data_IF_152958747542
#
_entry.id   IF_152958747542
#
_cell.length_a   1.000
_cell.length_b   1.000
_cell.length_c   1.000
_cell.angle_alpha   90.00
_cell.angle_beta   90.00
_cell.angle_gamma   90.00
#
_symmetry.space_group_name_H-M   'P 1'
#
loop_
_entity.id
_entity.type
_entity.pdbx_description
1 polymer ?
#
# COMPACT_ATOMS: atom_id res chain seq x y z
N UNK A 1 -14.62 49.29 -29.65
CA UNK A 1 -13.15 49.48 -30.17
C UNK A 1 -12.67 48.10 -29.92
N UNK A 2 -12.27 46.91 -30.78
CA UNK A 2 -11.49 46.86 -31.88
C UNK A 2 -10.25 46.64 -31.08
N UNK A 3 -9.61 45.60 -31.33
CA UNK A 3 -7.92 45.05 -31.71
C UNK A 3 -7.88 43.52 -31.15
N UNK A 4 -7.99 42.62 -31.52
CA UNK A 4 -7.18 41.39 -32.54
C UNK A 4 -5.86 41.45 -31.85
N UNK A 5 -5.17 40.63 -31.29
CA UNK A 5 -4.94 39.29 -32.55
C UNK A 5 -3.46 38.96 -31.88
N UNK A 6 -2.95 37.74 -31.84
CA UNK A 6 -2.37 36.82 -33.14
C UNK A 6 -1.82 35.51 -32.49
N UNK A 7 -2.19 34.94 -33.20
CA UNK A 7 -1.74 32.96 -32.80
C UNK A 7 -0.48 33.18 -32.72
N UNK A 8 0.47 32.32 -32.44
CA UNK A 8 2.08 31.97 -33.35
C UNK A 8 2.12 30.49 -32.82
N UNK A 9 1.34 29.44 -34.61
CA UNK A 9 2.20 28.03 -34.36
C UNK A 9 3.18 28.04 -34.36
N UNK A 10 4.16 27.05 -33.82
CA UNK A 10 5.56 26.91 -34.28
C UNK A 10 5.80 25.29 -34.34
N UNK A 11 5.60 24.88 -35.28
CA UNK A 11 5.48 23.50 -35.92
C UNK A 11 7.25 23.18 -35.73
N UNK A 12 8.18 22.05 -35.20
CA UNK A 12 9.23 21.62 -35.66
C UNK A 12 9.08 19.97 -35.64
N UNK A 13 9.13 19.74 -36.92
CA UNK A 13 9.48 19.08 -38.26
C UNK A 13 10.78 17.79 -37.60
N UNK A 14 10.29 16.69 -37.47
CA UNK A 14 10.36 15.08 -37.75
C UNK A 14 12.70 15.22 -38.04
N UNK A 15 13.00 14.11 -37.47
CA UNK A 15 14.07 13.62 -37.88
C UNK A 15 13.98 11.97 -37.75
N UNK A 16 14.06 11.30 -38.74
CA UNK A 16 14.01 10.23 -38.94
C UNK A 16 15.90 9.42 -39.26
N UNK A 17 16.06 8.86 -38.74
CA UNK A 17 17.49 8.45 -38.93
C UNK A 17 17.80 6.88 -38.69
N UNK A 18 17.49 6.01 -39.54
CA UNK A 18 17.26 4.37 -39.90
C UNK A 18 18.75 4.15 -40.54
N UNK A 19 19.26 3.42 -39.41
CA UNK A 19 20.36 2.20 -39.64
C UNK A 19 21.27 1.74 -38.74
N UNK A 20 21.42 0.69 -39.30
CA UNK A 20 21.62 -0.73 -39.92
C UNK A 20 21.77 -1.86 -38.84
N UNK A 21 20.88 -3.19 -39.07
CA UNK A 21 21.66 -4.60 -39.52
C UNK A 21 22.93 -4.50 -39.49
N UNK A 22 23.60 -5.89 -38.65
CA UNK A 22 24.19 -6.94 -38.82
C UNK A 22 23.52 -7.70 -37.59
N UNK A 23 23.28 -9.27 -37.99
CA UNK A 23 23.34 -10.64 -38.25
C UNK A 23 25.01 -11.30 -37.37
N UNK A 24 24.83 -11.89 -36.76
CA UNK A 24 24.91 -13.59 -36.72
C UNK A 24 25.41 -14.71 -35.60
N UNK A 25 23.98 -15.40 -35.45
CA UNK A 25 24.85 -16.54 -34.88
C UNK A 25 25.75 -17.45 -35.39
N UNK A 26 26.47 -18.32 -34.99
CA UNK A 26 26.28 -19.34 -34.44
C UNK A 26 26.79 -20.25 -33.68
N UNK A 27 25.94 -21.63 -33.25
CA UNK A 27 26.27 -22.43 -32.44
C UNK A 27 27.70 -23.24 -32.14
N UNK A 28 27.91 -23.92 -31.05
CA UNK A 28 28.14 -24.67 -30.88
C UNK A 28 28.04 -25.74 -29.67
N UNK A 29 27.63 -26.53 -29.52
CA UNK A 29 27.86 -28.22 -29.20
C UNK A 29 28.30 -28.35 -27.72
N UNK A 30 27.12 -28.69 -26.71
CA UNK A 30 27.51 -30.43 -26.23
C UNK A 30 28.90 -31.12 -26.27
N UNK A 31 29.14 -31.67 -24.59
CA UNK A 31 28.78 -32.92 -24.26
C UNK A 31 28.78 -33.16 -22.72
N UNK A 32 28.34 -34.47 -22.91
CA UNK A 32 27.25 -34.95 -21.88
C UNK A 32 28.37 -35.21 -20.74
N UNK A 33 27.72 -35.41 -19.48
CA UNK A 33 28.04 -36.23 -17.88
C UNK A 33 29.66 -37.47 -17.76
N UNK A 34 29.94 -37.69 -16.77
CA UNK A 34 28.74 -38.36 -15.78
C UNK A 34 29.13 -37.87 -14.19
N UNK A 35 28.34 -37.54 -13.56
CA UNK A 35 29.01 -38.48 -11.59
C UNK A 35 29.23 -39.59 -11.24
N UNK A 36 29.76 -39.35 -10.49
CA UNK A 36 29.36 -40.18 -9.64
C UNK A 36 29.54 -39.80 -8.16
N UNK A 37 28.57 -39.95 -7.26
CA UNK A 37 28.25 -40.47 -5.33
C UNK A 37 29.51 -40.53 -5.05
N UNK A 38 29.02 -39.71 -3.67
CA UNK A 38 29.30 -40.49 -2.04
C UNK A 38 29.13 -39.61 -1.26
N UNK A 39 28.01 -39.61 -0.01
CA UNK A 39 28.30 -39.30 0.88
C UNK A 39 28.87 -38.07 2.20
N UNK A 40 27.09 -38.10 2.71
CA UNK A 40 27.05 -37.79 3.91
C UNK A 40 27.78 -36.54 4.75
N UNK A 41 27.88 -35.36 5.22
CA UNK A 41 27.59 -35.18 7.06
C UNK A 41 26.47 -34.47 6.95
N UNK A 42 25.77 -34.40 8.02
CA UNK A 42 24.67 -33.40 8.56
C UNK A 42 25.43 -31.94 9.00
N UNK A 43 25.35 -31.10 8.92
CA UNK A 43 25.27 -29.93 10.28
C UNK A 43 24.06 -29.14 10.05
N UNK A 44 22.88 -28.86 10.92
CA UNK A 44 22.28 -28.18 11.08
C UNK A 44 22.46 -27.22 11.02
N UNK A 45 21.82 -26.52 10.43
CA UNK A 45 21.87 -24.70 10.55
C UNK A 45 20.61 -24.35 10.46
N UNK A 46 19.86 -24.25 11.81
CA UNK A 46 18.42 -23.24 12.11
C UNK A 46 19.04 -21.97 11.71
N UNK A 47 18.00 -21.63 11.06
CA UNK A 47 17.76 -20.63 10.46
C UNK A 47 16.57 -19.66 11.69
N UNK A 48 17.04 -18.44 12.48
CA UNK A 48 16.70 -18.08 13.29
C UNK A 48 15.28 -17.43 13.11
N UNK A 49 14.21 -18.33 13.31
CA UNK A 49 12.62 -17.57 12.93
C UNK A 49 12.44 -16.62 13.54
N UNK A 50 12.83 -15.25 13.68
CA UNK A 50 12.85 -13.92 14.12
C UNK A 50 11.19 -14.12 13.93
N UNK A 51 10.46 -14.41 14.93
CA UNK A 51 8.77 -14.02 14.96
C UNK A 51 8.84 -12.78 15.77
N UNK A 52 8.15 -11.40 15.44
CA UNK A 52 8.42 -10.23 16.17
C UNK A 52 7.99 -10.35 17.39
N UNK A 53 8.54 -10.40 18.12
CA UNK A 53 7.86 -10.39 20.08
C UNK A 53 6.64 -9.69 20.10
N UNK A 54 5.24 -10.40 19.95
CA UNK A 54 4.18 -9.69 20.66
C UNK A 54 4.23 -9.36 22.10
N UNK A 55 4.49 -7.87 22.04
CA UNK A 55 4.11 -7.11 23.48
C UNK A 55 2.90 -7.59 23.82
N UNK A 56 2.62 -8.14 24.63
CA UNK A 56 1.35 -8.38 25.30
C UNK A 56 0.96 -7.12 26.00
N UNK A 57 0.41 -5.98 25.47
CA UNK A 57 -0.71 -5.68 25.54
C UNK A 57 -2.11 -5.55 24.73
N UNK A 58 -3.02 -6.80 25.19
CA UNK A 58 -4.11 -6.69 24.32
C UNK A 58 -5.08 -5.77 24.80
N UNK A 59 -5.19 -4.87 24.14
CA UNK A 59 -6.41 -3.86 23.55
C UNK A 59 -6.38 -4.31 22.42
N UNK A 60 -7.82 -5.29 21.81
CA UNK A 60 -7.85 -5.38 20.48
C UNK A 60 -8.34 -4.67 19.67
N UNK A 61 -7.10 -4.23 18.73
CA UNK A 61 -7.57 -2.29 18.14
C UNK A 61 -8.55 -2.70 17.01
N UNK A 62 -9.73 -2.14 17.42
CA UNK A 62 -10.65 -1.73 16.29
C UNK A 62 -10.56 -1.75 15.08
N UNK A 63 -11.07 -2.39 13.96
CA UNK A 63 -10.14 -2.80 12.65
C UNK A 63 -11.26 -3.11 11.82
N UNK A 64 -11.59 -1.98 10.61
CA UNK A 64 -12.81 -2.67 10.02
C UNK A 64 -11.80 -3.21 8.94
N UNK A 65 -12.17 -4.75 8.93
CA UNK A 65 -11.57 -5.73 7.92
C UNK A 65 -13.18 -6.45 7.36
N UNK A 66 -12.76 -7.29 6.32
CA UNK A 66 -13.55 -7.66 5.86
C UNK A 66 -14.26 -9.44 6.50
N UNK A 67 -14.84 -10.31 5.95
CA UNK A 67 -15.43 -11.45 7.01
C UNK A 67 -14.02 -12.41 6.74
N UNK A 68 -12.69 -11.99 6.12
CA UNK A 68 -11.83 -13.19 5.84
C UNK A 68 -10.78 -12.00 6.88
N UNK A 69 -10.89 -11.17 7.42
CA UNK A 69 -10.06 -10.70 8.40
C UNK A 69 -9.02 -9.36 7.35
N UNK A 70 -9.79 -9.44 6.07
CA UNK A 70 -8.46 -8.89 5.21
C UNK A 70 -9.05 -7.55 5.27
N UNK A 71 -8.51 -6.30 5.38
CA UNK A 71 -7.99 -4.84 5.85
C UNK A 71 -8.14 -4.19 4.45
N UNK A 72 -8.76 -3.10 3.85
CA UNK A 72 -9.13 -1.59 2.85
C UNK A 72 -8.57 -2.70 1.27
N UNK A 73 -10.41 -3.87 2.06
CA UNK A 73 -10.58 -4.68 0.48
C UNK A 73 -9.65 -5.24 -0.51
N UNK A 74 -8.03 -5.44 0.18
CA UNK A 74 -7.12 -6.19 -0.44
C UNK A 74 -6.12 -5.43 -0.97
N UNK A 75 -6.71 -4.19 -0.42
CA UNK A 75 -5.49 -3.08 -1.46
C UNK A 75 -4.35 -2.51 -0.46
N UNK A 76 -2.99 -2.45 -1.53
CA UNK A 76 -1.73 -2.13 -0.92
C UNK A 76 -1.53 -1.00 0.01
N UNK A 77 -1.52 -1.17 1.51
CA UNK A 77 -1.12 0.11 1.95
C UNK A 77 -0.30 0.80 2.12
N UNK A 78 1.04 0.14 1.54
CA UNK A 78 2.48 1.04 1.00
C UNK A 78 1.93 2.34 0.03
N UNK A 79 1.07 1.60 -0.83
CA UNK A 79 1.23 1.97 -2.03
C UNK A 79 0.38 3.45 -2.42
N UNK A 80 -0.40 3.57 -1.24
CA UNK A 80 -0.57 5.08 -0.75
C UNK A 80 0.07 6.21 -0.47
N UNK A 81 1.49 5.47 0.19
CA UNK A 81 2.13 6.07 0.92
C UNK A 81 3.16 6.82 -0.88
N UNK A 82 3.58 5.53 -0.98
CA UNK A 82 4.47 5.54 -1.97
C UNK A 82 4.00 6.01 -3.77
N UNK A 83 2.72 5.75 -4.32
CA UNK A 83 2.39 6.27 -5.41
C UNK A 83 1.29 7.22 -5.32
N UNK A 84 0.55 7.29 -4.17
CA UNK A 84 -0.56 8.39 -3.94
C UNK A 84 -2.11 8.16 -4.58
N UNK A 85 -1.78 6.07 -5.34
CA UNK A 85 -2.94 5.74 -5.86
C UNK A 85 -3.53 4.37 -5.00
N UNK A 86 -4.59 3.57 -5.36
CA UNK A 86 -5.07 2.21 -4.91
C UNK A 86 -4.11 1.61 -6.17
N UNK A 87 -3.46 0.68 -5.26
CA UNK A 87 -2.85 -0.67 -6.03
C UNK A 87 -3.34 -1.87 -5.29
N UNK A 88 -3.78 -2.69 -5.97
CA UNK A 88 -4.64 -4.08 -5.75
C UNK A 88 -3.21 -4.73 -5.13
N UNK A 89 -3.18 -5.44 -3.92
CA UNK A 89 -2.40 -6.14 -2.93
C UNK A 89 -2.60 -7.75 -3.79
N UNK A 90 -1.51 -8.70 -3.74
CA UNK A 90 -1.45 -10.01 -4.10
C UNK A 90 -1.71 -10.71 -2.74
N UNK A 91 -2.62 -11.81 -2.85
CA UNK A 91 -2.91 -12.33 -1.55
C UNK A 91 -1.79 -13.53 -0.81
N UNK A 92 -0.95 -13.55 -2.20
CA UNK A 92 0.43 -14.87 -1.85
C UNK A 92 1.81 -13.80 -0.96
N UNK A 93 1.41 -12.24 -1.17
CA UNK A 93 2.21 -11.51 -0.34
C UNK A 93 1.71 -10.74 0.47
N UNK A 94 1.67 -11.45 1.91
CA UNK A 94 0.71 -10.52 2.82
C UNK A 94 1.61 -10.13 4.64
N UNK A 95 1.28 -9.96 5.05
CA UNK A 95 1.35 -9.78 6.57
C UNK A 95 0.38 -9.84 7.51
N UNK A 96 0.24 -9.71 8.58
CA UNK A 96 -0.93 -9.96 9.62
C UNK A 96 -0.22 -8.58 10.63
N UNK A 97 -1.13 -7.68 11.32
CA UNK A 97 -0.88 -6.30 12.06
C UNK A 97 -1.74 -6.12 12.71
N UNK A 98 -1.69 -5.85 14.24
CA UNK A 98 -3.00 -5.74 15.01
C UNK A 98 -4.45 -6.16 14.51
N UNK A 99 -4.08 -7.72 14.25
CA UNK A 99 -5.21 -8.84 14.29
C UNK A 99 -6.10 -8.58 12.60
N UNK A 100 -5.27 -7.40 11.89
CA UNK A 100 -5.99 -7.52 10.22
C UNK A 100 -4.89 -7.91 9.44
N UNK A 101 -4.76 -8.98 7.83
CA UNK A 101 -4.55 -9.29 7.11
C UNK A 101 -4.21 -8.00 5.99
N UNK A 102 -3.14 -7.73 5.85
CA UNK A 102 -2.47 -6.62 4.73
C UNK A 102 -1.72 -7.41 3.23
N UNK A 103 -2.34 -7.10 2.44
CA UNK A 103 -2.10 -7.76 0.79
C UNK A 103 -1.08 -6.57 0.55
N UNK A 104 0.45 -6.78 -0.36
CA UNK A 104 0.37 -5.95 -1.36
C UNK A 104 1.04 -6.40 -2.27
N UNK A 105 1.51 -5.21 -3.30
CA UNK A 105 1.73 -5.94 -4.79
C UNK A 105 2.87 -5.94 -4.98
N UNK A 106 3.61 -6.18 -3.80
CA UNK A 106 5.32 -6.43 -4.58
C UNK A 106 5.85 -6.72 -2.92
N UNK A 107 6.44 -7.95 -2.93
CA UNK A 107 7.72 -8.12 -1.79
C UNK A 107 8.22 -7.07 -0.80
N UNK A 108 8.67 -5.58 -1.94
CA UNK A 108 9.27 -4.48 -1.44
C UNK A 108 8.53 -3.65 -0.50
N UNK A 109 7.78 -4.07 -0.84
CA UNK A 109 6.69 -2.80 -0.10
C UNK A 109 5.67 -3.73 1.18
N UNK A 110 5.71 -4.98 0.84
CA UNK A 110 5.91 -6.02 2.48
C UNK A 110 7.00 -5.77 3.38
N UNK A 111 7.87 -5.48 2.86
CA UNK A 111 9.52 -5.40 3.45
C UNK A 111 9.13 -4.14 4.51
N UNK A 112 8.49 -3.18 3.12
CA UNK A 112 8.59 -1.83 4.29
C UNK A 112 7.69 -1.80 5.04
N UNK A 113 6.82 -2.14 4.98
CA UNK A 113 5.53 -2.54 6.04
C UNK A 113 6.02 -3.45 7.35
N UNK A 114 6.45 -4.58 7.01
CA UNK A 114 6.92 -5.54 8.04
C UNK A 114 8.26 -4.53 9.19
N UNK A 115 8.72 -3.87 8.22
CA UNK A 115 9.67 -2.85 9.22
C UNK A 115 9.40 -1.82 10.04
N UNK A 116 8.10 -1.01 9.48
CA UNK A 116 7.94 0.19 10.27
C UNK A 116 6.28 -0.18 10.03
N UNK A 117 5.62 -1.28 10.27
CA UNK A 117 3.99 -1.01 10.05
C UNK A 117 3.34 0.12 10.84
N UNK A 118 3.38 0.63 12.00
CA UNK A 118 3.03 2.05 12.66
C UNK A 118 3.09 3.02 11.79
N UNK A 119 3.80 3.02 11.01
CA UNK A 119 3.93 4.28 9.47
C UNK A 119 2.44 4.16 8.84
N UNK A 120 2.50 2.66 8.20
CA UNK A 120 1.89 2.62 6.92
C UNK A 120 0.16 2.44 7.49
N UNK A 121 -0.22 2.13 8.36
CA UNK A 121 -1.87 1.94 9.39
C UNK A 121 -2.25 3.10 8.75
N UNK A 122 -3.50 2.62 8.40
CA UNK A 122 -4.64 3.49 8.36
C UNK A 122 -4.98 4.32 9.75
N UNK A 123 -4.99 5.40 10.12
CA UNK A 123 -5.82 6.08 11.26
C UNK A 123 -6.89 5.23 11.34
N UNK A 124 -7.61 5.51 12.59
CA UNK A 124 -8.72 4.98 12.98
C UNK A 124 -9.58 3.34 12.43
N UNK A 125 -8.34 2.85 12.42
CA UNK A 125 -8.61 0.95 11.80
C UNK A 125 -8.63 0.88 10.65
N UNK A 126 -9.11 2.20 9.97
CA UNK A 126 -9.16 1.73 8.67
C UNK A 126 -10.78 2.21 8.22
N UNK A 127 -11.58 2.24 9.19
CA UNK A 127 -12.98 2.79 9.08
C UNK A 127 -12.96 4.79 8.53
N UNK A 128 -14.61 5.00 8.13
CA UNK A 128 -14.23 6.57 7.66
C UNK A 128 -13.72 7.25 9.18
N UNK A 129 -12.69 8.40 8.37
CA UNK A 129 -12.00 9.12 9.58
C UNK A 129 -13.35 10.33 9.79
N UNK A 130 -13.95 10.99 8.81
CA UNK A 130 -15.20 11.92 9.06
C UNK A 130 -16.31 11.27 9.61
N UNK A 131 -16.64 9.64 9.77
CA UNK A 131 -17.28 9.31 10.84
C UNK A 131 -17.05 9.38 11.64
N UNK A 132 -15.73 8.88 11.90
CA UNK A 132 -15.38 9.08 12.94
C UNK A 132 -15.25 10.35 13.98
N UNK A 133 -14.79 11.34 13.34
CA UNK A 133 -14.85 12.73 13.85
C UNK A 133 -16.56 13.39 14.27
N UNK A 134 -17.51 12.29 13.61
CA UNK A 134 -18.66 12.62 13.68
C UNK A 134 -19.42 11.91 14.77
N UNK A 135 -18.00 10.72 15.31
CA UNK A 135 -18.79 9.59 16.62
C UNK A 135 -19.37 8.74 16.26
N UNK A 136 -19.27 7.89 14.94
CA UNK A 136 -19.49 6.81 14.63
C UNK A 136 -18.21 6.09 13.76
N UNK A 137 -18.41 4.62 13.85
CA UNK A 137 -17.61 4.10 13.09
C UNK A 137 -18.30 3.59 11.89
N UNK A 138 -18.21 4.11 10.40
CA UNK A 138 -18.31 4.10 9.33
C UNK A 138 -17.60 3.05 8.42
N UNK A 139 -18.43 2.36 7.66
CA UNK A 139 -17.34 2.15 6.74
C UNK A 139 -16.74 2.39 5.70
N UNK A 140 -16.01 1.91 4.79
CA UNK A 140 -15.45 2.95 2.92
C UNK A 140 -16.15 1.95 2.04
N UNK A 141 -17.53 2.81 1.70
CA UNK A 141 -17.89 2.55 0.07
C UNK A 141 -16.58 1.81 -0.67
N UNK A 142 -15.49 2.78 -0.88
CA UNK A 142 -14.15 2.65 -1.57
C UNK A 142 -13.06 2.98 -0.96
N UNK A 143 -11.77 2.15 -0.79
CA UNK A 143 -10.74 2.68 -0.26
C UNK A 143 -10.17 3.99 -0.88
N UNK A 144 -10.84 4.07 -2.33
CA UNK A 144 -10.27 5.25 -3.02
C UNK A 144 -10.25 6.68 -2.15
N UNK A 145 -11.36 7.53 -1.62
CA UNK A 145 -11.33 8.63 -1.10
C UNK A 145 -10.56 8.36 0.33
N UNK A 146 -9.41 8.94 -0.05
CA UNK A 146 -8.51 9.04 0.94
C UNK A 146 -7.30 10.35 0.93
N UNK A 147 -6.93 10.50 2.36
CA UNK A 147 -5.67 11.15 2.21
C UNK A 147 -4.65 11.05 2.94
N UNK A 148 -3.51 12.07 2.32
CA UNK A 148 -2.03 11.36 3.00
C UNK A 148 -2.26 13.13 4.41
N UNK A 149 -2.11 13.06 5.24
CA UNK A 149 -1.78 14.46 6.18
C UNK A 149 -0.69 14.01 7.14
N UNK A 150 0.35 15.10 7.26
CA UNK A 150 1.16 14.77 8.55
C UNK A 150 1.58 13.55 8.55
N UNK A 151 1.67 12.78 7.49
CA UNK A 151 2.67 11.28 7.17
C UNK A 151 1.84 10.60 7.55
N UNK A 152 0.35 10.61 8.15
CA UNK A 152 -0.15 9.48 8.42
C UNK A 152 -1.81 9.68 7.39
N UNK A 153 -2.21 8.14 7.13
CA UNK A 153 -3.41 7.59 6.37
C UNK A 153 -4.71 8.36 6.78
N UNK A 154 -5.19 8.43 6.16
CA UNK A 154 -6.82 9.02 6.39
C UNK A 154 -7.49 8.48 5.57
N UNK A 155 -8.89 7.40 5.83
CA UNK A 155 -10.02 7.01 4.78
C UNK A 155 -10.93 7.96 4.90
N UNK A 156 -11.70 7.79 4.08
CA UNK A 156 -12.93 8.46 4.22
C UNK A 156 -14.38 7.61 3.22
N UNK A 157 -15.41 7.30 3.76
CA UNK A 157 -16.22 6.29 3.00
C UNK A 157 -16.14 6.38 1.45
N UNK A 158 -16.67 7.41 1.09
CA UNK A 158 -16.81 8.40 -0.51
C UNK A 158 -16.31 9.69 -0.68
N UNK A 159 -16.14 10.20 -1.76
CA UNK A 159 -15.39 11.42 -2.36
C UNK A 159 -15.81 12.81 -1.33
N UNK A 160 -17.65 12.27 -1.09
CA UNK A 160 -17.92 13.42 -0.48
C UNK A 160 -17.79 14.04 0.97
N UNK A 161 -17.61 12.41 1.73
CA UNK A 161 -17.28 12.34 3.38
C UNK A 161 -15.23 13.10 3.32
N UNK A 162 -15.18 12.62 1.83
CA UNK A 162 -13.66 13.25 1.82
C UNK A 162 -13.53 14.69 1.85
N UNK A 163 -14.36 15.34 0.98
CA UNK A 163 -14.49 16.46 0.90
C UNK A 163 -14.90 17.41 2.42
N UNK A 164 -15.24 16.53 3.13
CA UNK A 164 -16.09 17.12 3.95
C UNK A 164 -14.89 17.20 5.27
N UNK A 165 -14.26 15.99 5.28
CA UNK A 165 -13.11 16.11 6.19
C UNK A 165 -11.71 17.05 5.78
N UNK A 166 -12.06 17.05 4.19
CA UNK A 166 -11.06 18.23 4.11
C UNK A 166 -11.02 19.82 4.66
N UNK A 167 -12.22 20.13 4.78
CA UNK A 167 -12.53 21.45 4.57
C UNK A 167 -12.60 21.89 5.86
N UNK A 168 -12.26 21.05 6.84
CA UNK A 168 -11.27 21.71 8.09
C UNK A 168 -10.72 20.52 8.89
N UNK A 169 -9.56 19.61 8.42
CA UNK A 169 -8.64 18.30 8.54
C UNK A 169 -8.31 18.50 9.99
N UNK A 170 -8.28 19.87 10.42
CA UNK A 170 -7.28 19.71 11.58
C UNK A 170 -8.24 19.90 12.63
N UNK A 171 -9.41 20.60 12.62
CA UNK A 171 -10.42 20.43 13.44
C UNK A 171 -11.19 19.01 13.49
N UNK A 172 -11.19 18.21 12.18
CA UNK A 172 -11.76 16.95 12.11
C UNK A 172 -10.96 15.78 12.48
N UNK A 173 -9.94 16.27 12.41
CA UNK A 173 -8.52 15.02 13.52
C UNK A 173 -8.98 14.82 14.81
N UNK A 174 -9.51 16.76 15.42
CA UNK A 174 -8.85 16.66 17.02
C UNK A 174 -10.35 16.24 17.70
N UNK A 175 -11.19 16.35 16.57
CA UNK A 175 -13.04 15.30 16.39
C UNK A 175 -12.89 13.82 16.92
N UNK A 176 -11.91 13.30 15.89
CA UNK A 176 -11.62 11.85 15.51
C UNK A 176 -10.94 11.44 16.62
N UNK A 177 -10.14 11.96 16.71
CA UNK A 177 -8.89 11.43 18.08
C UNK A 177 -9.65 11.20 19.54
N UNK A 178 -10.78 12.80 19.68
CA UNK A 178 -11.30 12.62 21.31
C UNK A 178 -12.36 11.46 21.00
N UNK A 179 -12.64 11.39 19.74
CA UNK A 179 -14.29 10.14 19.63
C UNK A 179 -13.94 8.67 19.73
N UNK A 180 -12.49 8.84 19.34
CA UNK A 180 -12.08 7.43 19.04
C UNK A 180 -11.90 6.25 19.80
N UNK A 181 -11.19 6.84 20.77
CA UNK A 181 -11.05 5.61 22.39
C UNK A 181 -12.15 5.02 23.03
N UNK A 182 -13.38 6.54 22.13
CA UNK A 182 -14.69 6.05 23.20
C UNK A 182 -15.31 4.99 22.33
N UNK A 183 -15.38 5.26 20.77
CA UNK A 183 -16.05 4.50 19.69
C UNK A 183 -15.40 2.81 19.73
N UNK A 184 -13.93 2.82 20.25
CA UNK A 184 -13.39 1.67 20.15
C UNK A 184 -13.32 0.82 21.95
N UNK A 185 -13.56 1.54 22.68
CA UNK A 185 -14.02 0.98 24.15
C UNK A 185 -15.14 -0.10 23.90
N UNK A 186 -15.59 -0.05 23.64
CA UNK A 186 -16.86 -1.73 23.51
C UNK A 186 -16.68 -3.04 22.17
#
# INVERSE_FOLDING_TARGET
MKSFVRALATAFVLSVVAAGIDAANPSDKQTADPAPDTAQNGSDVSAPNASPKETRGSTTAKVNVDDQGIILKGYDVVAYFKQGKLVKGNPAIESTYQGATYFFSSSTNKADFDNDPAKYVPKYGAFCSYGVANGVLADLDTPGAFVLYKGKLYLCGNEGALKAFKSDIDGNIDNADANWERLVAH
#
